data_IF_409915438180
#
_entry.id   IF_409915438180
#
_cell.length_a   1.000
_cell.length_b   1.000
_cell.length_c   1.000
_cell.angle_alpha   90.00
_cell.angle_beta   90.00
_cell.angle_gamma   90.00
#
_symmetry.space_group_name_H-M   'P 1'
#
loop_
_entity.id
_entity.type
_entity.pdbx_description
1 polymer ?
#
# COMPACT_ATOMS: atom_id res chain seq x y z
N UNK A 1 4.32 13.85 -30.61
CA UNK A 1 4.31 13.48 -29.26
C UNK A 1 3.96 14.76 -28.75
N UNK A 2 4.08 14.83 -27.10
CA UNK A 2 4.54 15.67 -26.06
C UNK A 2 5.83 15.75 -25.73
N UNK A 3 5.69 16.17 -25.27
CA UNK A 3 7.74 16.27 -24.47
C UNK A 3 7.75 15.72 -22.75
N UNK A 4 9.08 15.27 -22.85
CA UNK A 4 9.14 15.07 -21.43
C UNK A 4 8.71 15.88 -20.36
N UNK A 5 9.27 16.96 -20.91
CA UNK A 5 8.90 18.64 -19.66
C UNK A 5 7.44 18.46 -19.76
N UNK A 6 6.60 18.88 -21.18
CA UNK A 6 5.24 18.64 -20.85
C UNK A 6 4.73 17.70 -20.29
N UNK A 7 5.28 16.62 -20.37
CA UNK A 7 4.44 15.52 -19.61
C UNK A 7 4.93 15.45 -18.00
N UNK A 8 5.92 16.53 -17.96
CA UNK A 8 6.49 16.46 -16.47
C UNK A 8 5.53 17.48 -15.74
N UNK A 9 5.50 18.72 -16.22
CA UNK A 9 4.30 19.58 -16.33
C UNK A 9 2.73 19.25 -15.74
N UNK A 10 2.44 18.37 -16.64
CA UNK A 10 0.84 17.98 -16.42
C UNK A 10 0.66 16.85 -15.46
N UNK A 11 1.60 16.74 -14.99
CA UNK A 11 1.94 15.25 -13.57
C UNK A 11 2.24 16.25 -12.57
N UNK A 12 2.95 17.91 -12.46
CA UNK A 12 2.97 18.28 -11.20
C UNK A 12 1.38 19.30 -11.86
N UNK A 13 0.63 19.73 -12.65
CA UNK A 13 -0.85 19.99 -12.54
C UNK A 13 -1.44 19.59 -11.87
N UNK A 14 -1.63 17.54 -12.04
CA UNK A 14 -2.07 16.71 -11.21
C UNK A 14 -1.72 16.57 -9.60
N UNK A 15 -0.34 16.44 -9.61
CA UNK A 15 -0.22 16.74 -8.15
C UNK A 15 -0.80 17.91 -7.30
N UNK A 16 -1.08 19.51 -8.36
CA UNK A 16 -1.48 20.41 -6.84
C UNK A 16 -2.86 20.15 -7.26
N UNK A 17 -3.60 19.57 -8.03
CA UNK A 17 -5.29 19.67 -7.87
C UNK A 17 -5.40 18.54 -6.74
N UNK A 18 -4.66 17.92 -6.21
CA UNK A 18 -4.52 16.48 -5.30
C UNK A 18 -4.27 16.83 -4.10
N UNK A 19 -3.52 18.07 -4.49
CA UNK A 19 -2.69 18.71 -3.03
C UNK A 19 -3.91 19.71 -2.37
N UNK A 20 -5.02 20.31 -3.29
CA UNK A 20 -6.14 21.61 -2.96
C UNK A 20 -7.13 20.11 -2.45
N UNK A 21 -7.46 19.36 -2.77
CA UNK A 21 -7.95 18.05 -2.50
C UNK A 21 -8.40 17.60 -0.61
N UNK A 22 -6.59 17.28 -0.99
CA UNK A 22 -6.42 16.95 0.19
C UNK A 22 -5.64 17.99 1.81
N UNK A 23 -6.31 19.17 1.22
CA UNK A 23 -5.90 20.52 1.98
C UNK A 23 -4.31 20.41 2.37
N UNK A 24 -3.48 20.02 1.90
CA UNK A 24 -1.94 19.88 1.91
C UNK A 24 -1.19 20.94 1.16
N UNK A 25 -0.15 21.64 1.82
CA UNK A 25 0.05 22.99 1.18
C UNK A 25 0.52 23.02 -0.40
N UNK A 26 1.59 21.37 -0.45
CA UNK A 26 1.71 21.23 -2.08
C UNK A 26 2.10 19.77 -2.12
N UNK A 27 2.40 19.23 -3.19
CA UNK A 27 2.68 18.13 -3.15
C UNK A 27 3.86 18.39 -5.26
N UNK A 28 4.89 17.65 -4.93
CA UNK A 28 5.77 18.02 -6.11
C UNK A 28 6.71 16.55 -6.57
N UNK A 29 6.87 16.45 -7.61
CA UNK A 29 7.86 15.34 -7.65
C UNK A 29 9.33 15.46 -7.06
N UNK A 30 9.71 14.76 -7.04
CA UNK A 30 11.63 14.78 -6.31
C UNK A 30 12.68 14.54 -7.96
N UNK A 31 13.84 14.20 -7.47
CA UNK A 31 14.56 13.80 -8.99
C UNK A 31 14.21 12.96 -9.34
N UNK A 32 13.58 12.10 -8.48
CA UNK A 32 13.43 10.51 -8.91
C UNK A 32 12.24 10.62 -9.72
N UNK A 33 11.64 11.57 -10.07
CA UNK A 33 10.20 11.47 -10.31
C UNK A 33 9.11 10.55 -9.88
N UNK A 34 9.19 10.77 -8.51
CA UNK A 34 8.64 10.30 -7.30
C UNK A 34 7.67 11.42 -6.35
N UNK A 35 6.58 11.32 -5.79
CA UNK A 35 5.88 11.95 -5.11
C UNK A 35 5.15 10.84 -3.78
N UNK A 36 5.64 11.17 -2.40
CA UNK A 36 4.81 10.66 -1.61
C UNK A 36 3.94 11.27 -0.58
N UNK A 37 2.67 10.74 -0.60
CA UNK A 37 1.35 11.56 -0.04
C UNK A 37 1.32 10.41 1.32
N UNK A 38 1.05 10.88 2.39
CA UNK A 38 -0.23 10.37 3.78
C UNK A 38 -1.32 10.62 3.46
N UNK A 39 -2.34 10.20 2.80
CA UNK A 39 -4.07 10.20 3.48
C UNK A 39 -4.36 9.89 5.05
N UNK A 40 -4.88 10.55 5.40
CA UNK A 40 -5.42 10.64 6.45
C UNK A 40 -4.21 9.85 8.20
N UNK A 41 -2.74 10.49 7.93
CA UNK A 41 -1.88 9.42 8.31
C UNK A 41 -2.20 8.15 8.54
N UNK A 42 -2.92 7.38 7.99
CA UNK A 42 -3.32 6.21 7.23
C UNK A 42 -2.83 5.54 6.43
N UNK A 43 -2.99 5.88 5.22
CA UNK A 43 -2.55 4.95 3.92
C UNK A 43 -1.12 6.14 3.51
N UNK A 44 0.22 5.25 3.15
CA UNK A 44 0.89 5.89 2.30
C UNK A 44 0.70 5.53 0.61
N UNK A 45 0.42 6.49 0.00
CA UNK A 45 0.51 6.38 -1.61
C UNK A 45 2.05 6.99 -2.42
N UNK A 46 2.76 5.62 -2.79
CA UNK A 46 3.86 6.40 -3.53
C UNK A 46 3.40 6.64 -5.05
N UNK A 47 3.39 8.03 -5.75
CA UNK A 47 3.13 8.60 -6.84
C UNK A 47 4.55 8.55 -7.79
N UNK A 48 4.17 7.91 -8.75
CA UNK A 48 5.91 7.83 -9.44
C UNK A 48 5.35 8.24 -10.93
N UNK A 49 5.92 9.37 -11.60
CA UNK A 49 5.90 9.65 -13.36
C UNK A 49 6.82 9.00 -13.81
N UNK A 50 6.38 8.16 -15.01
CA UNK A 50 7.19 7.61 -15.82
C UNK A 50 7.04 8.57 -17.36
N UNK A 51 8.38 9.21 -17.85
CA UNK A 51 8.00 9.82 -19.03
C UNK A 51 7.96 8.50 -20.45
N UNK A 52 8.62 7.20 -19.90
CA UNK A 52 8.43 6.40 -21.06
C UNK A 52 6.95 5.73 -21.68
N UNK A 53 6.50 5.45 -20.65
CA UNK A 53 4.92 5.22 -20.75
C UNK A 53 3.64 6.27 -20.83
N UNK A 54 4.14 7.69 -20.75
CA UNK A 54 3.95 8.55 -20.33
C UNK A 54 2.69 8.53 -19.16
N UNK A 55 3.00 8.04 -18.14
CA UNK A 55 2.01 8.19 -16.69
C UNK A 55 2.28 8.33 -16.13
N UNK A 56 1.23 8.97 -14.89
CA UNK A 56 1.59 8.93 -13.37
C UNK A 56 0.55 7.50 -13.03
N UNK A 57 1.90 6.27 -12.03
CA UNK A 57 1.46 5.84 -11.15
C UNK A 57 1.41 6.07 -10.17
N UNK A 58 0.03 5.36 -9.06
CA UNK A 58 -0.08 5.59 -7.76
C UNK A 58 0.51 3.51 -7.71
N UNK A 59 0.95 3.46 -6.22
CA UNK A 59 1.53 2.44 -5.65
C UNK A 59 0.93 2.42 -3.65
N UNK A 60 0.74 1.44 -3.61
CA UNK A 60 0.36 1.66 -1.93
C UNK A 60 0.58 0.01 -1.66
N UNK A 61 1.23 -0.33 -0.43
CA UNK A 61 1.21 -1.53 0.00
C UNK A 61 0.14 -2.34 0.70
N UNK A 62 0.10 -3.89 0.16
CA UNK A 62 -1.41 -4.30 0.62
C UNK A 62 -0.51 -5.32 2.17
N UNK A 63 0.96 -5.93 1.96
CA UNK A 63 1.13 -6.73 2.97
C UNK A 63 2.73 -6.31 2.71
N UNK A 64 3.55 -6.42 3.68
CA UNK A 64 4.71 -6.10 4.33
C UNK A 64 5.80 -7.28 4.93
N UNK A 65 4.92 -8.69 4.70
CA UNK A 65 5.51 -9.72 4.46
C UNK A 65 4.82 -10.73 3.28
N UNK A 66 5.50 -11.66 2.92
CA UNK A 66 4.77 -13.09 2.24
C UNK A 66 5.29 -14.17 3.14
N UNK A 67 3.65 -15.12 3.37
CA UNK A 67 3.69 -16.31 4.20
C UNK A 67 5.54 -17.12 3.62
N UNK A 68 6.01 -17.88 4.41
CA UNK A 68 6.85 -18.93 4.46
C UNK A 68 6.39 -20.20 3.64
N UNK A 69 5.40 -20.76 4.72
CA UNK A 69 4.36 -21.65 4.64
C UNK A 69 3.65 -21.61 2.87
N UNK A 70 4.37 -22.97 2.41
CA UNK A 70 3.87 -23.30 0.92
C UNK A 70 2.62 -22.92 0.64
N UNK A 71 1.21 -23.39 1.46
CA UNK A 71 0.10 -23.82 0.95
C UNK A 71 -0.61 -22.43 1.04
N UNK A 72 -0.38 -21.31 2.22
CA UNK A 72 -0.53 -19.92 2.24
C UNK A 72 -0.26 -19.48 1.26
N UNK A 73 0.99 -19.36 1.03
CA UNK A 73 1.29 -18.48 -0.18
C UNK A 73 0.71 -18.73 -1.61
N UNK A 74 0.80 -20.18 -1.69
CA UNK A 74 -0.14 -20.75 -3.34
C UNK A 74 -1.68 -19.73 -2.62
N UNK A 75 -2.46 -20.30 -2.08
CA UNK A 75 -3.94 -19.48 -1.75
C UNK A 75 -3.79 -18.08 -1.71
N UNK A 76 -2.06 -16.97 -1.70
CA UNK A 76 -2.34 -15.71 -1.16
C UNK A 76 -2.12 -15.25 -2.82
N UNK A 77 -1.68 -16.38 -3.59
CA UNK A 77 -0.97 -15.70 -5.14
C UNK A 77 -2.22 -16.18 -5.44
N UNK A 78 -2.95 -17.92 -5.53
CA UNK A 78 -4.35 -17.60 -6.31
C UNK A 78 -5.36 -16.48 -6.18
N UNK A 79 -5.61 -16.38 -5.05
CA UNK A 79 -6.49 -14.72 -4.19
C UNK A 79 -6.20 -13.54 -5.06
N UNK A 80 -4.88 -13.63 -5.24
CA UNK A 80 -3.89 -11.90 -5.62
C UNK A 80 -4.13 -12.16 -7.53
N UNK A 81 -3.86 -13.14 -8.01
CA UNK A 81 -4.31 -13.53 -9.78
C UNK A 81 -5.54 -13.34 -9.67
N UNK A 82 -6.69 -14.36 -9.09
CA UNK A 82 -8.00 -14.07 -9.23
C UNK A 82 -8.49 -12.61 -9.22
N UNK A 83 -8.61 -12.11 -8.22
CA UNK A 83 -8.90 -10.40 -7.97
C UNK A 83 -8.37 -9.55 -8.76
N UNK A 84 -6.92 -9.98 -9.43
CA UNK A 84 -6.94 -9.04 -10.50
C UNK A 84 -6.80 -9.52 -11.91
N UNK A 85 -7.75 -10.22 -11.89
CA UNK A 85 -8.47 -10.71 -13.67
C UNK A 85 -9.10 -9.34 -14.21
N UNK A 86 -8.69 -8.77 -15.15
CA UNK A 86 -9.05 -8.45 -15.84
C UNK A 86 -9.09 -6.53 -14.99
N UNK A 87 -8.17 -6.06 -14.18
CA UNK A 87 -7.92 -5.21 -13.29
C UNK A 87 -8.93 -4.33 -12.40
N UNK A 88 -10.58 -4.38 -13.10
CA UNK A 88 -11.74 -3.87 -12.41
C UNK A 88 -11.56 -3.66 -11.03
N UNK A 89 -11.23 -4.94 -10.29
CA UNK A 89 -11.65 -4.62 -9.10
C UNK A 89 -10.05 -4.51 -7.71
N UNK A 90 -9.44 -4.52 -8.95
CA UNK A 90 -7.52 -3.08 -8.21
C UNK A 90 -7.90 -1.53 -9.03
N UNK A 91 -9.32 -1.50 -9.23
CA UNK A 91 -8.98 0.07 -9.57
C UNK A 91 -8.65 0.33 -11.18
N UNK A 92 -8.62 -0.50 -12.02
CA UNK A 92 -8.30 -0.72 -13.18
C UNK A 92 -6.81 -0.62 -13.27
N UNK A 93 -5.83 -0.90 -12.22
CA UNK A 93 -4.68 -1.34 -12.32
C UNK A 93 -4.56 -2.71 -12.27
N UNK A 94 -3.54 -3.49 -11.16
CA UNK A 94 -2.49 -4.43 -10.67
C UNK A 94 -2.28 -4.60 -9.43
N UNK A 95 -1.95 -5.99 -9.44
CA UNK A 95 -0.97 -6.49 -8.21
C UNK A 95 0.14 -6.89 -8.53
N UNK A 96 1.42 -6.31 -7.84
CA UNK A 96 2.63 -6.70 -7.50
C UNK A 96 3.49 -7.03 -6.17
N UNK A 97 4.05 -8.90 -6.72
CA UNK A 97 4.59 -9.01 -5.68
C UNK A 97 6.19 -9.53 -5.36
N UNK A 98 7.07 -8.81 -4.22
CA UNK A 98 8.26 -8.20 -4.45
C UNK A 98 8.99 -9.39 -3.41
N UNK A 99 9.46 -10.83 -4.27
CA UNK A 99 10.00 -12.12 -3.56
C UNK A 99 11.60 -11.52 -2.87
N UNK A 100 11.94 -10.72 -3.25
CA UNK A 100 13.10 -9.79 -2.84
C UNK A 100 12.63 -9.26 -1.79
N UNK A 101 12.00 -8.43 -1.62
CA UNK A 101 11.96 -7.41 -0.30
C UNK A 101 11.05 -7.50 0.35
N UNK A 102 9.79 -8.64 0.39
CA UNK A 102 9.35 -9.17 1.00
C UNK A 102 7.74 -8.60 1.08
N UNK A 103 7.64 -7.93 -0.06
CA UNK A 103 6.24 -7.00 0.06
C UNK A 103 4.98 -7.63 -0.73
N UNK A 104 4.13 -7.04 -1.24
CA UNK A 104 3.22 -7.07 -1.97
C UNK A 104 2.03 -5.60 -1.85
N UNK A 105 2.20 -5.01 -2.99
CA UNK A 105 2.18 -3.59 -3.24
C UNK A 105 0.58 -3.57 -4.76
N UNK A 106 -0.64 -2.88 -4.12
CA UNK A 106 -1.56 -2.33 -5.41
C UNK A 106 -0.70 -1.13 -5.89
N UNK A 107 -1.60 -1.52 -7.33
CA UNK A 107 -1.30 -0.29 -8.34
C UNK A 107 -2.19 -0.06 -9.08
N UNK A 108 -2.35 1.20 -9.87
CA UNK A 108 -2.92 2.09 -10.43
C UNK A 108 -2.20 3.14 -11.24
N UNK A 109 -3.05 3.67 -12.66
CA UNK A 109 -1.91 4.69 -13.78
C UNK A 109 -2.89 5.53 -14.47
N UNK A 110 -2.67 6.64 -14.17
CA UNK A 110 -3.54 7.81 -14.90
C UNK A 110 -2.41 7.96 -15.82
N UNK A 111 -3.03 8.06 -17.60
CA UNK A 111 -2.43 8.13 -18.79
C UNK A 111 -2.22 9.64 -19.19
N UNK A 112 -1.10 10.58 -18.83
CA UNK A 112 -1.24 11.75 -19.02
C UNK A 112 -1.40 12.62 -20.59
N UNK A 113 -1.31 11.93 -21.18
CA UNK A 113 -1.22 12.88 -22.83
C UNK A 113 -3.17 12.92 -23.28
N UNK A 114 -3.99 12.28 -22.48
CA UNK A 114 -5.61 12.30 -22.56
C UNK A 114 -6.16 12.10 -21.24
N UNK A 115 -5.74 12.30 -19.86
CA UNK A 115 -6.22 12.60 -18.94
C UNK A 115 -6.74 14.14 -18.85
N UNK A 116 -7.55 14.65 -17.94
CA UNK A 116 -7.55 15.89 -17.12
C UNK A 116 -6.92 16.69 -16.19
N UNK A 117 -6.63 17.57 -16.14
CA UNK A 117 -5.20 18.25 -14.95
C UNK A 117 -6.48 17.52 -13.33
N UNK A 118 -7.29 16.91 -13.42
CA UNK A 118 -7.90 16.25 -12.12
C UNK A 118 -7.90 14.71 -11.91
N UNK A 119 -7.41 13.90 -13.08
CA UNK A 119 -7.49 12.82 -13.07
C UNK A 119 -7.16 12.40 -12.13
N UNK A 120 -5.84 12.87 -11.45
CA UNK A 120 -5.24 11.90 -10.07
C UNK A 120 -6.34 12.91 -9.02
N UNK A 121 -7.06 13.55 -8.69
CA UNK A 121 -7.37 13.78 -7.44
C UNK A 121 -8.31 12.78 -7.99
N UNK A 122 -9.36 13.01 -9.28
CA UNK A 122 -10.84 11.82 -9.66
C UNK A 122 -10.21 10.22 -8.76
N UNK A 123 -9.41 9.89 -9.40
CA UNK A 123 -9.30 7.97 -9.24
C UNK A 123 -8.69 8.28 -7.49
N UNK A 124 -8.09 9.26 -6.59
CA UNK A 124 -7.49 9.19 -5.67
C UNK A 124 -8.37 8.31 -4.43
N UNK A 125 -9.93 8.88 -4.65
CA UNK A 125 -10.45 8.34 -3.70
C UNK A 125 -10.57 6.60 -3.85
N UNK A 126 -11.60 6.66 -5.15
CA UNK A 126 -11.81 5.06 -5.52
C UNK A 126 -10.46 3.98 -5.49
N UNK A 127 -8.86 4.57 -5.10
CA UNK A 127 -7.83 3.69 -5.26
C UNK A 127 -7.55 3.32 -3.72
N UNK A 128 -7.55 4.59 -2.99
CA UNK A 128 -7.86 4.11 -1.19
C UNK A 128 -8.98 3.35 -0.83
N UNK A 129 -10.54 3.15 -1.56
CA UNK A 129 -11.44 2.49 -1.11
C UNK A 129 -10.94 1.08 -1.51
N UNK A 130 -10.39 0.78 -2.61
CA UNK A 130 -9.87 -0.32 -3.31
C UNK A 130 -8.65 -1.11 -2.18
N UNK A 131 -7.64 -0.33 -1.84
CA UNK A 131 -7.15 -0.12 -1.07
C UNK A 131 -6.72 -0.88 0.14
N UNK A 132 -8.39 0.00 0.92
CA UNK A 132 -8.90 -1.07 2.02
C UNK A 132 -9.27 -1.71 2.21
N UNK A 133 -9.89 -2.39 1.00
CA UNK A 133 -11.19 -3.74 0.79
C UNK A 133 -9.53 -4.72 0.66
N UNK A 134 -8.79 -4.41 -0.39
CA UNK A 134 -8.08 -5.27 -0.62
C UNK A 134 -7.17 -5.81 0.49
N UNK A 135 -6.50 -4.46 1.52
CA UNK A 135 -5.48 -5.13 2.56
C UNK A 135 -6.39 -5.31 3.92
N UNK A 136 -7.79 -5.41 3.37
CA UNK A 136 -8.34 -6.40 4.76
C UNK A 136 -8.73 -7.88 4.64
N UNK A 137 -8.89 -8.57 2.84
CA UNK A 137 -9.43 -9.72 2.16
C UNK A 137 -7.77 -10.21 2.65
N UNK A 138 -6.70 -9.33 2.08
CA UNK A 138 -5.08 -10.26 2.47
C UNK A 138 -4.84 -10.06 3.80
N UNK A 139 -5.28 -9.83 4.85
CA UNK A 139 -5.13 -9.69 5.94
C UNK A 139 -5.91 -11.03 6.96
N UNK A 140 -7.11 -11.29 6.36
CA UNK A 140 -8.33 -12.60 6.55
C UNK A 140 -7.43 -13.52 6.25
N UNK A 141 -7.22 -13.64 5.01
CA UNK A 141 -6.41 -14.94 4.22
C UNK A 141 -5.31 -15.03 5.11
N UNK A 142 -4.17 -14.10 5.35
CA UNK A 142 -3.16 -14.24 6.22
C UNK A 142 -3.02 -14.72 7.96
N UNK A 143 -4.81 -14.03 8.44
CA UNK A 143 -4.81 -14.81 9.76
C UNK A 143 -6.06 -16.01 10.06
N UNK A 144 -6.04 -16.72 8.76
CA UNK A 144 -6.53 -18.44 8.83
C UNK A 144 -5.41 -19.30 9.09
N UNK A 145 -3.64 -19.34 8.60
CA UNK A 145 -3.10 -19.53 8.64
C UNK A 145 -2.49 -19.59 10.00
N UNK A 146 -2.88 -18.42 10.86
CA UNK A 146 -2.94 -18.09 12.03
C UNK A 146 -3.42 -18.94 13.12
N UNK A 147 -4.15 -19.75 12.88
CA UNK A 147 -5.06 -20.70 14.11
C UNK A 147 -4.46 -21.81 14.28
N UNK A 148 -3.05 -21.29 15.22
CA UNK A 148 -2.02 -21.71 15.87
C UNK A 148 -1.28 -20.86 16.98
N UNK A 149 -1.47 -19.47 16.51
CA UNK A 149 -0.67 -18.56 16.67
C UNK A 149 -1.88 -17.09 17.23
N UNK A 150 -2.76 -17.26 17.74
CA UNK A 150 -3.18 -16.37 18.78
C UNK A 150 -3.58 -14.67 18.31
N UNK A 151 -4.39 -14.65 17.93
CA UNK A 151 -4.83 -12.95 18.63
C UNK A 151 -5.12 -12.18 17.24
N UNK A 152 -6.52 -11.94 16.84
CA UNK A 152 -7.07 -10.96 16.73
C UNK A 152 -6.66 -9.38 16.31
N UNK A 153 -7.36 -8.92 14.30
CA UNK A 153 -7.14 -8.02 14.38
C UNK A 153 -7.50 -6.40 14.76
N UNK A 154 -6.47 -5.55 14.85
CA UNK A 154 -7.37 -4.17 15.61
C UNK A 154 -6.94 -3.44 14.92
N UNK A 155 -7.42 -2.16 14.15
CA UNK A 155 -7.04 -1.29 13.57
C UNK A 155 -6.59 0.35 14.34
N UNK A 156 -5.16 0.08 14.08
CA UNK A 156 -4.71 1.60 14.53
C UNK A 156 -3.83 2.16 13.65
N UNK A 157 -3.64 3.45 12.89
CA UNK A 157 -2.72 4.15 12.57
C UNK A 157 -1.30 5.26 12.85
N UNK A 158 -1.12 5.75 12.49
CA UNK A 158 0.24 6.64 12.77
C UNK A 158 1.78 5.24 12.63
N UNK A 159 2.54 6.05 12.46
CA UNK A 159 3.61 6.67 11.40
C UNK A 159 4.64 7.23 11.86
N UNK A 160 5.37 6.79 10.88
CA UNK A 160 6.43 7.82 10.12
C UNK A 160 7.41 7.72 9.06
N UNK A 161 7.22 8.38 8.16
CA UNK A 161 8.63 8.40 7.00
C UNK A 161 9.26 7.37 6.54
N UNK A 162 9.04 6.76 5.65
CA UNK A 162 9.55 5.78 4.86
C UNK A 162 9.88 6.55 3.38
N UNK A 163 10.97 6.81 3.28
CA UNK A 163 11.49 6.64 1.69
C UNK A 163 11.51 5.86 0.86
N UNK A 164 11.13 5.65 -0.73
CA UNK A 164 11.01 4.69 -1.46
C UNK A 164 11.98 3.76 -1.55
N UNK A 165 12.44 3.16 -1.64
CA UNK A 165 13.82 2.04 -2.08
C UNK A 165 14.06 3.09 -3.19
N UNK A 166 15.18 3.62 -3.29
CA UNK A 166 15.30 4.07 -4.82
C UNK A 166 15.93 2.80 -6.15
N UNK A 167 15.82 2.18 -5.79
CA UNK A 167 16.24 0.95 -6.74
C UNK A 167 14.79 0.64 -7.50
N UNK A 168 13.74 0.97 -7.24
CA UNK A 168 12.65 0.48 -8.41
C UNK A 168 12.34 0.58 -10.15
N UNK A 169 13.14 1.92 -10.79
CA UNK A 169 13.10 1.84 -11.59
C UNK A 169 13.98 0.95 -13.07
N UNK A 170 14.91 0.19 -12.03
CA UNK A 170 15.78 -0.36 -12.85
C UNK A 170 15.58 -2.17 -12.80
N UNK A 171 14.05 -2.42 -12.38
CA UNK A 171 13.60 -3.85 -12.33
C UNK A 171 12.33 -3.88 -13.32
N UNK A 172 11.98 -3.36 -14.03
CA UNK A 172 11.11 -3.23 -14.77
C UNK A 172 10.95 -3.48 -16.25
N UNK A 173 12.10 -3.82 -16.58
CA UNK A 173 12.54 -3.19 -18.46
C UNK A 173 12.55 -5.17 -19.08
N UNK A 174 11.18 -5.69 -19.37
CA UNK A 174 11.44 -6.72 -20.25
C UNK A 174 10.30 -6.55 -20.83
N UNK A 175 9.90 -6.57 -22.08
CA UNK A 175 8.60 -6.39 -22.93
C UNK A 175 8.13 -7.61 -23.78
N UNK A 176 6.67 -8.35 -23.12
CA UNK A 176 6.04 -9.43 -23.51
C UNK A 176 5.40 -8.95 -24.65
N UNK A 177 5.93 -9.36 -26.23
CA UNK A 177 5.65 -9.07 -27.30
C UNK A 177 4.48 -9.57 -28.03
N UNK A 178 3.08 -9.01 -27.48
CA UNK A 178 2.09 -10.01 -28.14
C UNK A 178 1.92 -9.45 -29.51
N UNK A 179 1.10 -9.90 -30.36
CA UNK A 179 0.84 -10.19 -32.08
C UNK A 179 -0.76 -9.73 -31.67
N UNK A 180 -1.52 -8.65 -32.88
CA UNK A 180 -2.66 -8.81 -32.56
C UNK A 180 -3.30 -8.85 -34.05
N UNK A 181 -4.08 -10.09 -34.57
CA UNK A 181 -4.99 -9.64 -35.54
C UNK A 181 -6.15 -9.77 -35.43
N UNK A 182 -6.45 -9.09 -36.62
CA UNK A 182 -8.30 -8.74 -36.97
C UNK A 182 -8.76 -9.71 -37.36
N UNK A 183 -9.99 -9.52 -37.04
CA UNK A 183 -10.68 -9.91 -37.86
C UNK A 183 -11.82 -8.92 -38.07
N UNK A 184 -12.76 -8.80 -39.37
CA UNK A 184 -13.95 -7.80 -39.81
C UNK A 184 -14.68 -8.04 -39.69
N UNK A 185 -15.78 -7.39 -39.01
CA UNK A 185 -17.19 -7.32 -38.24
C UNK A 185 -18.56 -7.48 -39.71
N UNK A 186 -19.50 -7.15 -38.87
CA UNK A 186 -20.32 -7.29 -40.13
C UNK A 186 -21.80 -6.70 -38.67
N UNK A 187 -22.67 -5.96 -39.13
CA UNK A 187 -24.26 -5.27 -38.61
C UNK A 187 -24.78 -5.59 -39.91
N UNK A 188 -26.41 -5.92 -39.90
CA UNK A 188 -27.18 -4.78 -39.31
C UNK A 188 -28.39 -4.83 -38.24
N UNK A 189 -29.46 -3.78 -37.78
CA UNK A 189 -30.65 -3.49 -37.69
C UNK A 189 -31.91 -4.73 -37.15
N UNK A 190 -32.97 -3.68 -36.42
CA UNK A 190 -34.02 -3.45 -36.66
C UNK A 190 -34.91 -4.49 -35.28
N UNK A 191 -35.81 -3.84 -34.80
CA UNK A 191 -37.14 -4.54 -34.06
C UNK A 191 -38.77 -4.28 -35.03
N UNK A 192 -39.62 -4.31 -34.36
CA UNK A 192 -40.12 -4.44 -32.97
C UNK A 192 -41.43 -4.74 -32.46
N UNK A 193 -41.83 -4.34 -32.23
CA UNK A 193 -43.60 -5.34 -31.17
C UNK A 193 -43.53 -5.70 -29.97
N UNK A 194 -44.22 -5.52 -28.73
CA UNK A 194 -45.46 -5.14 -28.85
C UNK A 194 -46.45 -5.52 -27.62
N UNK A 195 -47.56 -4.78 -26.92
CA UNK A 195 -48.72 -5.09 -26.12
C UNK A 195 -48.02 -5.31 -24.16
N UNK A 196 -48.14 -5.02 -23.75
CA UNK A 196 -49.83 -4.17 -22.65
C UNK A 196 -50.16 -5.37 -22.20
N UNK A 197 -51.01 -5.47 -20.90
CA UNK A 197 -51.63 -4.31 -19.65
C UNK A 197 -50.41 -4.14 -18.57
N UNK A 198 -51.28 -4.27 -17.17
CA UNK A 198 -51.75 -4.07 -16.70
C UNK A 198 -51.84 -3.62 -14.97
N UNK A 199 -52.50 -3.12 -14.42
CA UNK A 199 -52.64 -2.55 -12.70
C UNK A 199 -53.30 -3.33 -11.52
N UNK A 200 -53.17 -3.56 -10.34
CA UNK A 200 -53.87 -3.31 -9.28
C UNK A 200 -52.77 -3.20 -7.83
N UNK A 201 -53.12 -2.50 -6.77
CA UNK A 201 -53.10 -1.90 -5.53
C UNK A 201 -53.52 -2.30 -4.51
N UNK A 202 -53.28 -2.30 -3.08
CA UNK A 202 -53.81 -2.01 -1.80
C UNK A 202 -53.51 -3.61 -1.49
N UNK A 203 -53.02 -3.22 0.04
CA UNK A 203 -52.63 -2.98 1.13
C UNK A 203 -51.82 -3.34 2.35
N UNK A 204 -51.73 -2.83 3.86
CA UNK A 204 -51.15 -2.94 4.77
C UNK A 204 -51.75 -3.41 5.68
N UNK A 205 -50.98 -4.02 6.91
CA UNK A 205 -50.78 -3.51 7.63
C UNK A 205 -49.65 -3.66 8.28
N UNK A 206 -49.29 -2.87 9.69
CA UNK A 206 -48.15 -2.81 10.53
C UNK A 206 -48.06 -3.81 12.02
N UNK A 207 -47.07 -4.27 12.33
CA UNK A 207 -47.26 -4.84 13.97
C UNK A 207 -45.85 -4.65 14.60
N UNK A 208 -46.13 -4.34 16.25
CA UNK A 208 -45.38 -3.71 16.73
C UNK A 208 -44.34 -4.86 17.10
N UNK A 209 -42.97 -4.55 17.97
CA UNK A 209 -42.31 -5.29 19.04
C UNK A 209 -41.56 -4.37 20.36
N UNK A 210 -41.59 -4.15 21.39
CA UNK A 210 -41.28 -3.45 22.85
C UNK A 210 -40.07 -2.81 22.83
N UNK A 211 -39.34 -2.34 23.52
CA UNK A 211 -37.77 -2.19 24.36
C UNK A 211 -38.14 -3.16 25.41
N UNK A 212 -36.69 -2.61 26.40
CA UNK A 212 -36.72 -2.97 27.48
C UNK A 212 -36.74 -4.67 27.62
N UNK A 213 -35.42 -4.96 27.30
CA UNK A 213 -34.61 -5.67 28.73
C UNK A 213 -33.41 -6.81 28.55
N UNK A 214 -32.41 -6.19 28.83
CA UNK A 214 -31.51 -6.30 28.70
C UNK A 214 -30.54 -5.50 30.23
N UNK A 215 -29.43 -6.45 31.30
CA UNK A 215 -28.85 -6.44 32.64
C UNK A 215 -27.64 -6.10 32.53
N UNK A 216 -27.21 -5.21 33.21
CA UNK A 216 -25.90 -4.53 33.43
C UNK A 216 -25.45 -5.48 34.67
N UNK A 217 -24.34 -6.37 34.33
CA UNK A 217 -23.54 -6.54 34.83
C UNK A 217 -22.13 -7.48 34.46
N UNK A 218 -21.00 -6.54 34.09
CA UNK A 218 -19.68 -7.29 34.22
C UNK A 218 -18.55 -6.33 33.31
N UNK A 219 -17.84 -5.87 34.70
CA UNK A 219 -16.73 -4.99 34.15
C UNK A 219 -15.47 -5.32 34.09
N UNK A 220 -14.79 -4.98 32.63
CA UNK A 220 -13.96 -5.48 32.19
C UNK A 220 -12.75 -4.35 31.72
N UNK A 221 -11.56 -3.77 32.27
CA UNK A 221 -11.00 -2.39 31.98
C UNK A 221 -10.41 -2.88 30.60
N UNK A 222 -10.48 -1.74 29.92
CA UNK A 222 -9.77 -1.49 28.57
C UNK A 222 -8.44 -2.10 28.43
N UNK A 223 -7.82 -2.77 27.71
CA UNK A 223 -6.21 -3.63 27.66
C UNK A 223 -5.12 -2.20 27.39
N UNK A 224 -4.20 -1.71 27.98
CA UNK A 224 -3.46 -0.75 27.97
C UNK A 224 -2.43 -0.89 26.30
N UNK A 225 -2.54 -0.29 25.56
CA UNK A 225 -2.37 -0.21 24.09
C UNK A 225 -0.92 -0.21 24.51
N UNK A 226 0.29 -1.07 23.74
CA UNK A 226 1.42 -1.29 24.00
C UNK A 226 2.09 -0.93 22.74
N UNK A 227 2.57 0.61 22.61
CA UNK A 227 3.18 0.86 21.67
C UNK A 227 4.42 0.05 20.76
N UNK A 228 4.26 -0.11 19.53
CA UNK A 228 5.60 -0.59 19.03
C UNK A 228 6.67 0.17 19.07
N UNK A 229 7.84 -0.50 19.31
CA UNK A 229 8.93 0.17 19.91
C UNK A 229 9.30 0.73 18.16
N UNK A 230 9.13 2.19 18.12
CA UNK A 230 9.82 2.98 17.15
C UNK A 230 11.87 3.22 17.64
N UNK A 231 12.60 3.02 17.45
CA UNK A 231 13.96 2.91 17.16
C UNK A 231 14.18 4.91 16.94
N UNK A 232 13.57 5.04 15.52
CA UNK A 232 14.10 6.36 14.76
C UNK A 232 14.85 6.29 13.98
N UNK A 233 15.45 5.18 13.21
CA UNK A 233 16.29 5.42 12.12
C UNK A 233 15.71 5.30 10.59
N UNK A 234 16.57 5.30 9.94
CA UNK A 234 15.97 4.87 8.21
C UNK A 234 17.17 4.58 7.51
N UNK A 235 17.57 2.89 7.20
CA UNK A 235 18.69 1.85 6.79
C UNK A 235 18.80 1.20 5.94
N UNK A 236 19.62 0.71 5.08
CA UNK A 236 20.17 -0.10 4.05
C UNK A 236 20.66 -0.89 4.08
N UNK A 237 20.35 -2.09 3.65
CA UNK A 237 21.66 -3.03 3.61
C UNK A 237 23.11 -2.39 3.09
N UNK A 238 23.90 -3.04 3.39
CA UNK A 238 25.10 -2.46 3.12
C UNK A 238 26.23 -3.55 1.83
N UNK A 239 27.00 -3.03 1.01
CA UNK A 239 27.57 -3.73 0.12
C UNK A 239 28.16 -4.64 0.33
N UNK A 240 29.15 -4.57 1.67
CA UNK A 240 30.00 -5.19 1.94
C UNK A 240 29.08 -6.73 2.32
N UNK A 241 28.10 -7.14 2.27
CA UNK A 241 27.07 -8.32 2.92
C UNK A 241 27.49 -8.68 4.25
N UNK A 242 27.96 -7.36 5.40
CA UNK A 242 28.37 -7.08 6.62
C UNK A 242 27.52 -5.99 6.74
N UNK A 243 26.36 -6.24 7.61
CA UNK A 243 26.11 -5.28 8.71
C UNK A 243 25.05 -4.21 7.81
N UNK A 244 24.45 -3.82 8.19
CA UNK A 244 22.99 -2.34 8.09
C UNK A 244 23.67 -1.02 8.23
N UNK A 245 23.05 0.15 7.32
CA UNK A 245 24.14 1.28 7.09
C UNK A 245 23.07 2.08 7.59
N UNK A 246 23.41 2.94 8.68
CA UNK A 246 22.26 3.88 8.57
C UNK A 246 22.16 5.53 7.95
N UNK A 247 21.20 5.46 7.44
CA UNK A 247 21.25 6.63 6.25
C UNK A 247 20.70 7.51 6.94
N UNK A 248 19.98 7.58 8.22
CA UNK A 248 19.71 8.59 8.72
C UNK A 248 19.07 8.55 10.10
N UNK A 249 19.24 9.36 10.99
CA UNK A 249 18.82 8.64 12.52
C UNK A 249 18.23 9.85 12.91
N UNK A 250 17.24 9.76 13.79
CA UNK A 250 16.15 10.97 14.60
C UNK A 250 15.44 10.23 16.20
N UNK A 251 15.16 11.13 17.04
CA UNK A 251 13.84 10.64 17.61
C UNK A 251 15.11 9.91 18.86
N UNK A 252 15.01 9.03 19.12
CA UNK A 252 15.40 7.89 20.46
C UNK A 252 17.11 7.68 20.22
N UNK A 253 17.09 7.17 19.00
CA UNK A 253 18.48 6.69 17.93
C UNK A 253 19.54 7.76 18.28
N UNK A 254 19.15 9.47 17.37
CA UNK A 254 19.86 10.39 17.39
C UNK A 254 20.40 10.69 18.79
N UNK A 255 19.47 11.16 19.69
CA UNK A 255 19.48 11.21 21.22
C UNK A 255 21.00 10.26 21.63
N UNK A 256 20.89 8.49 21.17
CA UNK A 256 21.90 7.61 21.57
C UNK A 256 23.28 8.00 20.80
N UNK A 257 23.12 9.38 20.19
CA UNK A 257 24.78 9.13 19.39
C UNK A 257 24.40 8.13 17.91
N UNK A 258 23.98 7.63 17.41
CA UNK A 258 23.46 7.30 16.35
C UNK A 258 23.94 8.24 15.22
N UNK A 259 24.18 8.16 14.41
CA UNK A 259 25.10 8.98 13.16
C UNK A 259 24.73 8.22 11.82
N UNK A 260 24.23 9.04 10.50
CA UNK A 260 24.38 8.33 9.50
C UNK A 260 25.66 8.04 9.03
N UNK A 261 25.97 6.72 8.23
CA UNK A 261 27.22 6.08 7.84
C UNK A 261 27.31 5.36 9.17
N UNK A 262 26.64 5.09 10.06
CA UNK A 262 27.24 3.73 10.93
C UNK A 262 27.00 2.81 10.37
N UNK A 263 27.80 1.99 10.69
CA UNK A 263 27.17 -0.03 10.48
C UNK A 263 26.80 -0.63 11.58
N UNK A 264 25.63 -0.82 11.41
CA UNK A 264 24.98 -2.00 12.60
C UNK A 264 25.28 -3.02 12.31
N UNK A 265 26.04 -3.54 13.33
CA UNK A 265 26.77 -5.05 13.76
C UNK A 265 25.80 -5.69 14.69
N UNK A 266 25.53 -5.27 15.52
CA UNK A 266 24.21 -6.15 16.64
C UNK A 266 23.43 -5.14 17.20
N UNK A 267 22.13 -6.00 17.23
CA UNK A 267 20.67 -5.27 17.76
C UNK A 267 20.47 -6.02 19.30
N UNK A 268 20.38 -5.63 20.35
CA UNK A 268 19.93 -6.07 21.50
C UNK A 268 20.73 -7.52 21.71
N UNK A 269 22.27 -7.39 21.30
CA UNK A 269 23.21 -8.49 21.82
C UNK A 269 22.79 -9.33 20.05
N UNK A 270 21.81 -9.45 19.43
CA UNK A 270 21.79 -10.27 18.88
C UNK A 270 22.46 -9.61 17.10
N UNK A 271 23.44 -10.51 16.40
CA UNK A 271 23.94 -10.23 15.67
C UNK A 271 22.97 -9.72 13.90
N UNK A 272 23.04 -9.05 13.41
CA UNK A 272 22.53 -8.80 11.82
C UNK A 272 23.23 -7.98 11.24
N UNK A 273 23.38 -8.89 10.02
CA UNK A 273 24.31 -8.50 8.38
C UNK A 273 23.78 -8.56 7.08
N UNK A 274 21.95 -8.77 7.35
CA UNK A 274 21.15 -8.03 6.62
C UNK A 274 20.11 -7.45 7.13
N UNK A 275 19.44 -6.41 5.80
CA UNK A 275 18.11 -5.68 6.69
C UNK A 275 17.11 -5.95 6.85
N UNK A 276 17.12 -7.67 6.41
CA UNK A 276 15.73 -8.63 7.60
C UNK A 276 16.66 -9.08 8.72
N UNK A 277 17.15 -9.30 9.26
CA UNK A 277 17.93 -9.80 10.21
C UNK A 277 17.81 -8.25 11.76
N UNK A 278 17.92 -7.29 10.95
CA UNK A 278 17.52 -6.03 11.59
C UNK A 278 16.21 -5.81 11.57
N UNK A 279 14.93 -6.04 10.96
CA UNK A 279 13.83 -5.77 10.80
C UNK A 279 13.24 -7.08 11.77
N UNK A 280 13.88 -8.29 12.19
CA UNK A 280 13.45 -9.19 12.62
C UNK A 280 14.16 -8.75 14.13
N UNK A 281 14.99 -8.36 14.58
CA UNK A 281 15.64 -7.65 15.83
C UNK A 281 14.73 -6.79 16.56
N UNK A 282 14.35 -5.58 15.63
CA UNK A 282 14.03 -4.29 16.19
C UNK A 282 12.44 -4.62 16.53
N UNK A 283 11.98 -5.71 15.93
CA UNK A 283 10.11 -5.84 16.05
C UNK A 283 10.56 -6.56 17.60
N UNK A 284 11.46 -7.20 17.53
CA UNK A 284 11.63 -8.05 19.49
C UNK A 284 12.08 -6.88 20.41
N UNK A 285 11.97 -5.81 20.24
CA UNK A 285 12.46 -5.19 21.68
C UNK A 285 11.36 -4.48 21.89
N UNK A 286 11.20 -4.16 23.77
CA UNK A 286 10.04 -3.36 24.23
C UNK A 286 9.89 -2.64 23.99
N UNK A 287 8.58 -2.03 24.45
CA UNK A 287 7.93 -0.57 23.76
C UNK A 287 8.42 0.04 25.37
N UNK A 288 9.24 1.51 25.02
CA UNK A 288 10.16 1.95 26.00
C UNK A 288 10.79 1.82 26.57
N UNK A 289 11.53 0.85 26.30
CA UNK A 289 12.80 0.06 27.12
C UNK A 289 14.19 0.96 26.20
N UNK A 290 14.98 0.84 26.50
CA UNK A 290 16.68 1.01 25.86
C UNK A 290 16.76 -0.44 25.49
N UNK A 291 17.33 -0.45 24.27
CA UNK A 291 17.67 -1.27 23.38
C UNK A 291 19.68 -1.22 23.30
N UNK A 292 20.77 -1.93 23.54
CA UNK A 292 22.44 -1.82 23.22
C UNK A 292 22.28 -2.28 21.52
N UNK A 293 22.93 -1.02 20.99
CA UNK A 293 23.22 -1.33 19.47
C UNK A 293 24.36 -1.48 19.35
N UNK A 294 25.16 -2.36 18.64
CA UNK A 294 26.81 -2.05 18.42
C UNK A 294 26.57 -1.73 16.99
N UNK A 295 27.32 -0.44 16.79
CA UNK A 295 27.62 0.02 15.40
C UNK A 295 29.06 0.22 15.60
N UNK A 296 29.55 -0.13 14.30
CA UNK A 296 31.05 0.29 13.73
C UNK A 296 30.78 1.49 13.12
N UNK A 297 31.72 2.29 13.14
CA UNK A 297 31.87 3.76 12.36
C UNK A 297 33.15 4.21 11.71
N UNK A 298 33.25 4.94 10.65
CA UNK A 298 34.37 4.43 9.90
C UNK A 298 34.96 6.19 10.33
#
# INVERSE_FOLDING_TARGET
ALTEEALRELAADQLHALADELGVPTLALDDNNTCVVSIEDRYTLLITFDPTTQRVYLYSTLSTFIPKTNETKLRLYEFLLEGALLGRDMCGGGVGVSLKNDFILLSTSVYLPRSSRSALRTITPAFVETLVKWRTQVRELLADDGASGMYTASTAHHQQQQQPPQNMSQSLGTTGRFHSVRSTGSTPAAGPHGVSTSVNRASAPSTFIPEDAFDETSGAAPASHQPLPVIGIEVTEGDDARGVIVLKARGPAARAGMLPNDVIRKVDGVAVNTLHEFQQAARRLQPNSAAPFVVERA
#
